data_IF_902446672773
#
_entry.id   IF_902446672773
#
_cell.length_a   1.000
_cell.length_b   1.000
_cell.length_c   1.000
_cell.angle_alpha   90.00
_cell.angle_beta   90.00
_cell.angle_gamma   90.00
#
_symmetry.space_group_name_H-M   'P 1'
#
loop_
_entity.id
_entity.type
_entity.pdbx_description
1 polymer ?
#
# COMPACT_ATOMS: atom_id res chain seq x y z
N UNK A 1 14.51 6.62 -17.70
CA UNK A 1 13.15 6.93 -17.09
C UNK A 1 12.00 7.47 -17.08
N UNK A 2 10.98 7.11 -16.99
CA UNK A 2 9.91 7.87 -17.11
C UNK A 2 9.78 9.33 -15.72
N UNK A 3 8.75 9.73 -16.26
CA UNK A 3 8.50 10.86 -15.36
C UNK A 3 7.24 11.64 -15.31
N UNK A 4 6.85 11.55 -13.74
CA UNK A 4 5.72 12.48 -13.53
C UNK A 4 4.99 13.55 -14.32
N UNK A 5 3.77 14.26 -14.13
CA UNK A 5 3.57 15.31 -14.98
C UNK A 5 4.04 16.84 -13.50
N UNK A 6 4.67 16.33 -12.56
CA UNK A 6 5.51 17.16 -11.44
C UNK A 6 7.01 17.02 -11.30
N UNK A 7 7.42 16.12 -12.59
CA UNK A 7 9.08 15.68 -11.93
C UNK A 7 9.59 17.28 -12.27
N UNK A 8 9.16 18.36 -12.93
CA UNK A 8 9.81 19.91 -12.80
C UNK A 8 9.69 20.57 -11.43
N UNK A 9 8.59 20.38 -11.02
CA UNK A 9 8.33 20.99 -9.72
C UNK A 9 9.01 20.16 -8.36
N UNK A 10 9.05 18.85 -8.91
CA UNK A 10 10.02 18.17 -7.72
C UNK A 10 11.61 18.72 -7.99
N UNK A 11 12.10 18.61 -8.85
CA UNK A 11 13.59 19.50 -8.91
C UNK A 11 13.34 20.88 -8.59
N UNK A 12 12.20 21.60 -8.85
CA UNK A 12 12.26 22.86 -8.28
C UNK A 12 11.95 23.16 -6.59
N UNK A 13 11.61 22.31 -6.13
CA UNK A 13 11.16 22.21 -4.38
C UNK A 13 12.69 21.33 -3.90
N UNK A 14 13.59 21.42 -5.03
CA UNK A 14 14.99 20.30 -4.17
C UNK A 14 14.66 19.10 -3.68
N UNK A 15 13.82 18.34 -4.84
CA UNK A 15 13.66 17.07 -4.74
C UNK A 15 14.80 16.50 -4.82
N UNK A 16 15.63 15.43 -4.09
CA UNK A 16 16.42 14.22 -4.40
C UNK A 16 15.69 13.22 -5.07
N UNK A 17 16.04 13.34 -6.53
CA UNK A 17 15.23 12.50 -7.67
C UNK A 17 16.30 11.30 -7.67
N UNK A 18 15.56 9.93 -7.68
CA UNK A 18 15.90 8.32 -7.91
C UNK A 18 15.63 7.77 -8.66
N UNK A 19 15.63 6.77 -9.12
CA UNK A 19 15.12 5.61 -9.94
C UNK A 19 14.45 4.94 -8.55
N UNK A 20 13.03 4.99 -9.15
CA UNK A 20 11.99 3.93 -8.45
C UNK A 20 10.92 3.14 -9.74
N UNK A 21 11.83 1.80 -9.73
CA UNK A 21 11.14 1.31 -10.60
C UNK A 21 10.98 1.86 -11.63
N UNK A 22 12.08 2.13 -12.24
CA UNK A 22 11.89 2.92 -13.83
C UNK A 22 11.30 4.37 -13.73
N UNK A 23 10.71 4.95 -12.67
CA UNK A 23 10.32 6.18 -12.71
C UNK A 23 11.41 7.36 -12.01
N UNK A 24 11.24 8.48 -12.45
CA UNK A 24 12.02 9.49 -12.11
C UNK A 24 11.29 10.14 -10.43
N UNK A 25 11.31 9.37 -9.45
CA UNK A 25 10.98 9.98 -8.34
C UNK A 25 11.17 10.23 -6.96
N UNK A 26 10.87 11.71 -6.47
CA UNK A 26 12.00 12.61 -5.36
C UNK A 26 11.66 11.49 -3.94
N UNK A 27 13.03 11.04 -3.43
CA UNK A 27 13.05 10.41 -2.54
C UNK A 27 13.31 11.33 -1.11
N UNK A 28 13.28 12.21 -1.05
CA UNK A 28 13.07 13.57 0.26
C UNK A 28 13.21 15.09 -0.46
N UNK A 29 13.21 15.78 0.26
CA UNK A 29 12.53 17.38 -0.02
C UNK A 29 13.80 17.58 0.91
N UNK A 30 14.75 17.02 1.77
CA UNK A 30 15.74 17.49 3.02
C UNK A 30 16.21 16.87 3.80
N UNK A 31 15.04 16.48 4.30
CA UNK A 31 14.74 15.54 5.95
C UNK A 31 13.68 14.59 5.91
N UNK A 32 13.59 13.34 5.46
CA UNK A 32 12.32 12.01 5.44
C UNK A 32 11.91 11.82 6.66
N UNK A 33 13.01 12.41 8.12
CA UNK A 33 12.39 12.57 9.35
C UNK A 33 11.30 13.40 9.50
N UNK A 34 12.02 14.56 9.24
CA UNK A 34 10.68 15.99 9.20
C UNK A 34 9.65 15.86 8.60
N UNK A 35 9.88 14.90 6.77
CA UNK A 35 8.57 14.89 6.66
C UNK A 35 7.92 14.37 7.06
N UNK A 36 8.14 12.85 7.52
CA UNK A 36 7.58 11.69 8.31
C UNK A 36 6.65 12.54 9.19
N UNK A 37 7.23 12.98 10.22
CA UNK A 37 6.64 13.70 11.25
C UNK A 37 5.46 14.78 10.74
N UNK A 38 5.98 15.67 9.59
CA UNK A 38 4.82 16.17 9.22
C UNK A 38 3.43 16.01 8.29
N UNK A 39 3.66 14.52 8.17
CA UNK A 39 2.41 13.58 7.88
C UNK A 39 1.74 12.82 8.86
N UNK A 40 2.58 12.86 10.24
CA UNK A 40 2.20 12.37 11.76
C UNK A 40 1.18 13.43 12.32
N UNK A 41 2.03 14.84 12.59
CA UNK A 41 1.48 15.88 13.20
C UNK A 41 0.51 16.69 12.36
N UNK A 42 0.72 17.11 11.18
CA UNK A 42 -0.18 18.26 10.30
C UNK A 42 -0.51 17.57 9.35
N UNK A 43 0.24 17.88 8.08
CA UNK A 43 -0.41 17.17 6.58
C UNK A 43 0.68 17.00 5.83
N UNK A 44 0.74 16.18 4.85
CA UNK A 44 1.48 16.24 3.67
C UNK A 44 0.93 15.51 2.81
N UNK A 45 1.67 15.82 1.04
CA UNK A 45 1.27 15.61 -0.05
C UNK A 45 2.55 14.74 -0.61
N UNK A 46 2.07 13.73 -1.67
CA UNK A 46 2.61 12.67 -2.02
C UNK A 46 2.57 12.53 -3.35
N UNK A 47 3.73 12.83 -4.54
CA UNK A 47 3.09 12.61 -5.72
C UNK A 47 3.18 10.83 -5.93
N UNK A 48 2.05 10.03 -6.42
CA UNK A 48 2.07 8.62 -6.89
C UNK A 48 1.40 8.45 -8.06
N UNK A 49 1.83 9.35 -9.17
CA UNK A 49 1.26 9.21 -10.24
C UNK A 49 2.05 7.99 -10.90
N UNK A 50 3.10 7.49 -10.33
CA UNK A 50 3.89 6.46 -10.84
C UNK A 50 2.55 5.14 -10.85
N UNK A 51 1.47 5.02 -9.98
CA UNK A 51 1.14 4.00 -10.02
C UNK A 51 0.16 3.91 -11.32
N UNK A 52 -0.69 2.81 -11.56
CA UNK A 52 -1.27 2.76 -12.82
C UNK A 52 -2.70 2.57 -12.23
N UNK A 53 -3.57 3.69 -12.97
CA UNK A 53 -4.79 3.35 -13.11
C UNK A 53 -5.64 2.84 -13.79
N UNK A 54 -6.60 1.67 -13.81
CA UNK A 54 -7.05 0.91 -14.38
C UNK A 54 -8.28 0.75 -14.19
N UNK A 55 -9.42 1.18 -15.53
CA UNK A 55 -10.97 1.18 -15.53
C UNK A 55 -11.24 -0.35 -16.39
N UNK A 56 -11.72 -0.85 -15.38
CA UNK A 56 -12.51 -2.55 -15.96
C UNK A 56 -14.10 -2.17 -16.04
N UNK A 57 -14.52 -2.07 -17.52
CA UNK A 57 -15.99 -2.05 -17.80
C UNK A 57 -16.82 -3.24 -18.86
N UNK A 58 -18.00 -3.79 -18.68
CA UNK A 58 -18.66 -4.40 -19.39
C UNK A 58 -19.43 -4.79 -18.33
N UNK A 59 -20.41 -6.10 -18.97
CA UNK A 59 -21.52 -6.31 -18.50
C UNK A 59 -20.63 -7.67 -17.46
N UNK A 60 -19.50 -8.24 -17.89
CA UNK A 60 -19.02 -9.15 -17.27
C UNK A 60 -17.93 -8.71 -16.05
N UNK A 61 -18.03 -7.46 -15.97
CA UNK A 61 -17.17 -7.04 -14.87
C UNK A 61 -16.61 -7.73 -13.58
N UNK A 62 -17.99 -7.90 -12.95
CA UNK A 62 -17.85 -8.52 -11.93
C UNK A 62 -17.59 -9.74 -11.77
N UNK A 63 -18.37 -10.48 -12.73
CA UNK A 63 -17.46 -12.19 -12.85
C UNK A 63 -16.05 -11.88 -13.24
N UNK A 64 -16.08 -11.29 -13.84
CA UNK A 64 -14.23 -11.46 -14.24
C UNK A 64 -13.18 -10.65 -12.97
N UNK A 65 -13.70 -9.66 -12.23
CA UNK A 65 -12.84 -9.45 -10.99
C UNK A 65 -12.90 -10.21 -10.03
N UNK A 66 -14.22 -11.00 -9.91
CA UNK A 66 -14.74 -12.12 -8.42
C UNK A 66 -13.60 -13.20 -9.05
N UNK A 67 -13.24 -13.61 -10.43
CA UNK A 67 -12.37 -14.55 -11.08
C UNK A 67 -10.95 -14.43 -10.79
N UNK A 68 -10.78 -12.88 -11.06
CA UNK A 68 -8.86 -12.63 -11.18
C UNK A 68 -8.89 -11.94 -9.26
N UNK A 69 -9.68 -11.53 -8.99
CA UNK A 69 -9.11 -11.44 -7.38
C UNK A 69 -9.66 -12.40 -6.12
N UNK A 70 -8.42 -12.07 -5.15
CA UNK A 70 -8.75 -12.97 -4.15
C UNK A 70 -9.60 -12.89 -3.31
N UNK A 71 -10.38 -11.05 -3.18
CA UNK A 71 -11.21 -10.32 -2.34
C UNK A 71 -12.62 -10.70 -3.47
N UNK A 72 -13.82 -10.68 -3.03
CA UNK A 72 -14.75 -10.79 -3.45
C UNK A 72 -15.52 -9.59 -3.72
N UNK A 73 -15.41 -8.65 -4.99
CA UNK A 73 -16.09 -7.42 -5.29
C UNK A 73 -17.26 -7.15 -5.64
N UNK A 74 -18.23 -8.54 -5.23
CA UNK A 74 -19.63 -8.70 -5.16
C UNK A 74 -20.18 -8.01 -3.83
N UNK A 75 -18.80 -7.66 -3.06
CA UNK A 75 -19.52 -7.07 -1.92
C UNK A 75 -19.47 -5.50 -1.59
N UNK A 76 -18.76 -4.83 -3.26
CA UNK A 76 -18.93 -3.65 -3.27
C UNK A 76 -20.70 -3.36 -3.89
N UNK A 77 -21.62 -3.43 -2.96
CA UNK A 77 -22.87 -3.26 -3.46
C UNK A 77 -23.22 -1.73 -3.98
N UNK A 78 -22.91 -0.74 -3.63
CA UNK A 78 -22.70 0.69 -4.19
C UNK A 78 -21.83 1.44 -4.17
N UNK A 79 -21.89 1.66 -5.26
CA UNK A 79 -21.05 3.35 -6.26
C UNK A 79 -20.07 3.67 -5.63
N UNK A 80 -18.78 4.03 -5.42
CA UNK A 80 -17.98 4.42 -4.72
C UNK A 80 -17.40 3.37 -3.08
N UNK A 81 -18.25 2.46 -2.75
CA UNK A 81 -17.17 1.84 -2.66
C UNK A 81 -15.81 0.79 -2.50
N UNK A 82 -14.69 0.51 -1.72
CA UNK A 82 -13.83 0.23 -2.10
C UNK A 82 -13.43 -0.98 -1.69
N UNK A 83 -12.17 -1.75 -1.96
CA UNK A 83 -11.71 -2.84 -1.26
C UNK A 83 -10.41 -3.10 -1.97
N UNK A 84 -9.76 -3.53 -0.71
CA UNK A 84 -8.13 -3.89 -0.63
C UNK A 84 -8.20 -5.38 -1.27
N UNK A 85 -7.40 -5.63 -2.37
CA UNK A 85 -7.15 -7.23 -3.00
C UNK A 85 -6.01 -7.55 -3.37
N UNK A 86 -5.22 -9.12 -2.81
CA UNK A 86 -4.34 -9.66 -3.80
C UNK A 86 -4.86 -9.99 -5.31
N UNK A 87 -4.22 -9.98 -6.38
CA UNK A 87 -4.01 -10.36 -7.35
C UNK A 87 -3.13 -11.81 -7.18
N UNK A 88 -3.94 -12.78 -7.85
CA UNK A 88 -2.95 -14.11 -7.17
C UNK A 88 -2.42 -14.96 -8.69
N UNK A 89 -1.86 -15.76 -8.82
CA UNK A 89 -1.35 -17.02 -10.02
C UNK A 89 -2.05 -17.75 -9.49
N UNK A 90 -1.74 -19.06 -10.26
CA UNK A 90 -2.77 -20.29 -9.81
C UNK A 90 -1.97 -21.22 -8.81
N UNK A 91 -0.74 -20.78 -8.61
CA UNK A 91 -0.22 -21.18 -6.98
C UNK A 91 -0.32 -20.96 -5.80
N UNK A 92 -1.12 -19.60 -5.74
CA UNK A 92 -1.59 -19.13 -4.86
C UNK A 92 -0.54 -17.79 -4.66
N UNK A 93 0.66 -18.11 -5.29
CA UNK A 93 1.21 -16.31 -5.09
C UNK A 93 0.88 -15.22 -5.23
N UNK A 94 1.34 -13.99 -4.52
CA UNK A 94 0.63 -12.74 -4.97
C UNK A 94 1.41 -12.06 -6.70
N UNK A 95 0.82 -12.10 -7.26
CA UNK A 95 1.04 -11.13 -8.58
C UNK A 95 1.11 -9.96 -8.39
N UNK A 96 0.39 -9.12 -7.58
CA UNK A 96 0.16 -8.03 -7.30
C UNK A 96 -0.75 -7.44 -5.69
N UNK A 97 -0.99 -6.91 -5.10
CA UNK A 97 -1.70 -5.66 -4.45
C UNK A 97 -1.95 -4.41 -5.20
N UNK A 98 -3.63 -4.63 -4.61
CA UNK A 98 -4.28 -3.61 -5.65
C UNK A 98 -5.34 -3.04 -4.82
N UNK A 99 -5.79 -1.76 -5.11
CA UNK A 99 -6.98 -1.17 -4.55
C UNK A 99 -8.17 -1.01 -5.54
N UNK A 100 -9.75 -1.30 -5.57
CA UNK A 100 -10.45 -1.05 -6.16
C UNK A 100 -11.71 -0.88 -5.74
N UNK A 101 -12.44 0.11 -6.87
CA UNK A 101 -13.39 1.61 -6.32
C UNK A 101 -14.26 0.81 -7.07
N UNK A 102 -15.33 0.72 -6.77
CA UNK A 102 -16.90 0.57 -7.78
C UNK A 102 -17.12 1.90 -7.77
N UNK A 103 -17.92 1.78 -9.63
CA UNK A 103 -17.80 2.66 -9.91
C UNK A 103 -19.43 2.46 -10.22
N UNK A 104 -20.11 3.44 -11.11
CA UNK A 104 -21.27 3.41 -11.55
C UNK A 104 -22.01 2.37 -12.78
N UNK A 105 -20.78 2.24 -13.54
CA UNK A 105 -20.45 1.56 -14.70
C UNK A 105 -19.10 0.75 -14.66
N UNK A 106 -19.13 -0.42 -14.11
CA UNK A 106 -17.66 -1.16 -14.04
C UNK A 106 -17.08 -0.76 -12.55
N UNK A 107 -15.96 -0.74 -12.69
CA UNK A 107 -14.41 -0.71 -11.67
C UNK A 107 -13.30 0.13 -11.76
N UNK A 108 -12.92 0.83 -10.83
CA UNK A 108 -11.34 1.11 -10.87
C UNK A 108 -10.57 0.75 -10.38
N UNK A 109 -9.25 0.21 -10.60
CA UNK A 109 -8.50 -0.33 -10.06
C UNK A 109 -7.14 0.28 -9.75
N UNK A 110 -6.22 0.40 -8.64
CA UNK A 110 -4.84 0.97 -8.94
C UNK A 110 -4.05 0.18 -8.39
N UNK A 111 -2.99 -0.33 -9.14
CA UNK A 111 -1.91 -1.28 -9.19
C UNK A 111 -0.64 -0.55 -9.13
N UNK A 112 0.23 -1.33 -8.54
CA UNK A 112 1.53 -1.18 -8.20
C UNK A 112 2.65 -0.74 -9.83
N UNK A 113 3.42 0.19 -9.63
CA UNK A 113 4.25 1.01 -10.76
C UNK A 113 5.09 -0.16 -11.68
N UNK A 114 5.79 -1.05 -10.18
CA UNK A 114 6.65 -2.15 -10.89
C UNK A 114 6.29 -3.35 -11.05
N UNK A 115 4.56 -3.18 -11.12
CA UNK A 115 4.19 -4.93 -11.65
C UNK A 115 3.30 -4.52 -12.57
N UNK A 116 3.29 -3.21 -13.18
CA UNK A 116 2.32 -2.35 -14.13
C UNK A 116 2.32 -3.50 -15.42
N UNK A 117 3.34 -4.16 -16.12
CA UNK A 117 3.62 -4.98 -17.05
C UNK A 117 2.49 -6.07 -17.40
N UNK A 118 3.42 -6.72 -16.34
CA UNK A 118 2.87 -8.33 -15.68
C UNK A 118 1.59 -8.03 -15.23
N UNK A 119 0.94 -7.04 -14.80
CA UNK A 119 -0.49 -7.04 -14.07
C UNK A 119 -1.04 -6.57 -15.25
N UNK A 120 -0.98 -5.81 -16.09
CA UNK A 120 -1.87 -5.47 -17.31
C UNK A 120 -2.00 -6.89 -18.20
N UNK A 121 -1.13 -7.30 -18.53
CA UNK A 121 -0.97 -8.38 -19.39
C UNK A 121 -1.40 -9.58 -18.61
N UNK A 122 -1.60 -10.17 -17.50
CA UNK A 122 -2.26 -11.12 -16.14
C UNK A 122 -3.34 -10.74 -17.17
N UNK A 123 -4.25 -9.47 -16.74
CA UNK A 123 -5.55 -8.97 -16.73
C UNK A 123 -5.99 -9.23 -17.85
N UNK A 124 -5.30 -8.94 -18.94
CA UNK A 124 -6.00 -9.21 -20.56
C UNK A 124 -5.69 -10.61 -20.61
N UNK A 125 -4.68 -12.03 -20.37
CA UNK A 125 -5.02 -12.75 -20.15
C UNK A 125 -5.70 -13.75 -19.77
N UNK A 126 -6.40 -12.83 -18.67
CA UNK A 126 -7.55 -13.88 -17.73
C UNK A 126 -9.00 -13.14 -18.28
N UNK A 127 -9.01 -12.25 -18.95
CA UNK A 127 -10.23 -11.82 -20.04
C UNK A 127 -10.90 -12.93 -20.84
N UNK A 128 -10.20 -13.75 -21.14
CA UNK A 128 -11.05 -14.83 -22.23
C UNK A 128 -12.35 -15.52 -21.47
N UNK A 129 -13.49 -14.99 -22.69
CA UNK A 129 -14.75 -15.51 -21.93
C UNK A 129 -15.71 -14.48 -20.94
N UNK A 130 -15.10 -13.12 -21.15
CA UNK A 130 -16.12 -12.59 -20.16
C UNK A 130 -16.05 -11.38 -21.11
N UNK A 131 -17.20 -10.59 -21.18
CA UNK A 131 -17.31 -8.98 -21.99
C UNK A 131 -16.73 -8.35 -21.01
N UNK A 132 -15.60 -7.94 -20.77
CA UNK A 132 -14.97 -6.64 -20.01
C UNK A 132 -14.17 -6.17 -21.48
N UNK A 133 -14.14 -4.72 -21.12
CA UNK A 133 -12.65 -3.74 -21.01
C UNK A 133 -11.63 -3.43 -20.29
N UNK A 134 -10.96 -3.32 -20.59
CA UNK A 134 -9.75 -3.21 -19.76
C UNK A 134 -8.98 -1.87 -19.87
N UNK A 135 -9.15 -0.48 -19.66
CA UNK A 135 -8.80 0.63 -19.71
C UNK A 135 -7.86 0.98 -18.82
N UNK A 136 -6.20 0.84 -19.09
CA UNK A 136 -4.96 1.76 -18.55
C UNK A 136 -5.59 3.48 -18.66
N UNK A 137 -5.52 4.14 -17.67
CA UNK A 137 -5.44 5.62 -17.46
C UNK A 137 -4.39 6.42 -17.60
N UNK A 138 -3.42 6.29 -18.35
CA UNK A 138 -1.83 7.18 -18.28
C UNK A 138 -2.33 8.69 -18.28
N UNK A 139 -3.66 9.18 -18.96
CA UNK A 139 -4.13 10.70 -18.49
C UNK A 139 -4.66 11.23 -17.31
N UNK A 140 -4.35 10.10 -16.37
CA UNK A 140 -4.57 10.66 -14.98
C UNK A 140 -3.37 10.30 -14.22
N UNK A 141 -2.90 11.59 -13.32
CA UNK A 141 -2.01 11.82 -12.20
C UNK A 141 -2.78 11.32 -10.84
N UNK A 142 -1.94 11.12 -9.88
CA UNK A 142 -2.11 10.15 -8.12
C UNK A 142 -1.85 11.30 -7.42
N UNK A 143 -2.41 12.33 -6.45
CA UNK A 143 -1.68 12.85 -5.82
C UNK A 143 -2.12 12.37 -4.16
N UNK A 144 -1.85 12.05 -3.14
CA UNK A 144 -2.00 11.82 -1.84
C UNK A 144 -1.97 12.79 -1.08
N UNK A 145 -3.38 12.99 -0.43
CA UNK A 145 -2.67 14.52 0.88
C UNK A 145 -3.53 13.63 2.46
N UNK A 146 -2.03 12.98 2.68
CA UNK A 146 -2.36 12.61 4.01
C UNK A 146 -1.73 13.39 5.66
N UNK A 147 -2.36 13.06 6.60
CA UNK A 147 -2.14 13.52 7.86
C UNK A 147 -3.66 14.14 8.49
N UNK A 148 -3.40 13.96 9.64
CA UNK A 148 -4.47 14.64 10.94
C UNK A 148 -5.41 15.95 10.23
N UNK A 149 -4.60 17.07 9.41
CA UNK A 149 -5.03 18.26 9.01
C UNK A 149 -5.48 17.70 7.63
N UNK A 150 -5.43 16.95 7.33
CA UNK A 150 -5.73 16.63 5.61
C UNK A 150 -6.73 16.94 4.94
N UNK A 151 -7.96 17.01 5.85
CA UNK A 151 -9.75 17.13 5.06
C UNK A 151 -9.11 18.50 5.42
N UNK A 152 -9.31 19.12 6.55
CA UNK A 152 -9.43 20.58 6.68
C UNK A 152 -8.93 21.18 5.89
N UNK A 153 -7.87 20.84 5.37
CA UNK A 153 -7.20 21.50 4.22
C UNK A 153 -7.75 21.31 3.10
N UNK A 154 -8.19 20.11 2.57
CA UNK A 154 -9.13 20.07 1.68
C UNK A 154 -10.17 20.86 1.28
N UNK A 155 -11.01 21.00 2.09
CA UNK A 155 -11.88 21.40 2.38
C UNK A 155 -11.99 22.91 1.72
N UNK A 156 -11.24 23.45 2.09
CA UNK A 156 -10.63 24.92 2.02
C UNK A 156 -9.85 25.23 0.66
N UNK A 157 -8.93 24.52 0.27
CA UNK A 157 -8.65 24.24 -0.82
C UNK A 157 -9.18 23.85 -2.25
N UNK A 158 -9.99 23.29 -2.55
CA UNK A 158 -10.69 22.35 -3.58
C UNK A 158 -11.69 23.33 -3.57
N UNK A 159 -12.18 23.22 -5.35
CA UNK A 159 -13.54 23.84 -5.55
C UNK A 159 -14.72 23.15 -4.92
N UNK A 160 -16.19 24.05 -5.21
CA UNK A 160 -17.59 23.40 -4.00
C UNK A 160 -17.51 22.37 -4.24
N UNK A 161 -17.69 22.25 -5.77
CA UNK A 161 -18.16 20.17 -6.00
C UNK A 161 -17.67 19.46 -5.89
N UNK A 162 -16.05 19.40 -5.01
CA UNK A 162 -14.91 18.23 -5.11
C UNK A 162 -15.07 18.57 -3.76
N UNK A 163 -15.13 19.51 -2.74
CA UNK A 163 -15.38 19.79 -1.45
C UNK A 163 -16.51 19.13 -0.92
N UNK A 164 -18.14 19.14 -1.87
CA UNK A 164 -19.19 18.38 -1.21
C UNK A 164 -18.90 17.11 -1.84
N UNK A 165 -18.75 16.42 -2.72
CA UNK A 165 -17.88 15.34 -2.99
C UNK A 165 -17.23 14.27 -1.60
N UNK A 166 -16.32 15.47 -1.21
CA UNK A 166 -15.16 15.31 -0.05
C UNK A 166 -16.68 14.71 0.86
N UNK A 167 -16.88 15.68 1.37
CA UNK A 167 -17.35 15.83 2.72
C UNK A 167 -18.04 14.65 2.75
N UNK A 168 -18.96 13.95 1.49
CA UNK A 168 -19.77 12.83 1.63
C UNK A 168 -18.79 11.44 1.88
N UNK A 169 -18.01 11.59 1.76
CA UNK A 169 -16.76 10.08 1.37
C UNK A 169 -16.83 9.90 3.36
N UNK A 170 -17.16 8.23 3.36
CA UNK A 170 -16.32 7.68 4.42
C UNK A 170 -14.97 7.46 3.93
N UNK A 171 -14.46 6.48 5.42
CA UNK A 171 -13.01 5.24 4.65
C UNK A 171 -13.38 3.88 4.36
N UNK A 172 -12.62 3.94 2.80
CA UNK A 172 -12.79 3.24 2.11
C UNK A 172 -13.69 3.51 0.98
N UNK A 173 -13.99 5.07 0.65
CA UNK A 173 -14.88 4.99 -0.40
C UNK A 173 -13.98 6.48 -1.04
N UNK A 174 -14.67 6.12 -2.22
CA UNK A 174 -14.20 7.04 -3.41
C UNK A 174 -15.72 7.39 -4.45
N UNK A 175 -15.09 8.66 -5.09
CA UNK A 175 -16.41 9.22 -5.88
C UNK A 175 -15.66 10.16 -6.64
N UNK A 176 -16.12 10.01 -8.02
CA UNK A 176 -16.65 11.37 -8.93
C UNK A 176 -16.75 12.80 -8.69
N UNK A 177 -15.54 13.71 -8.98
CA UNK A 177 -15.90 15.00 -8.74
C UNK A 177 -15.83 15.96 -9.97
N UNK A 178 -16.53 16.04 -10.72
CA UNK A 178 -15.85 16.00 -12.41
C UNK A 178 -15.90 15.02 -12.93
N UNK A 179 -14.31 15.71 -13.61
CA UNK A 179 -13.14 14.83 -14.38
C UNK A 179 -12.26 14.40 -13.36
N UNK A 180 -12.37 14.71 -12.10
CA UNK A 180 -11.45 14.32 -10.94
C UNK A 180 -12.34 13.06 -10.41
N UNK A 181 -11.24 12.35 -9.60
CA UNK A 181 -12.43 11.22 -8.69
C UNK A 181 -11.17 11.34 -7.26
N UNK A 182 -12.19 11.58 -6.20
CA UNK A 182 -11.52 11.62 -4.94
C UNK A 182 -11.77 10.39 -4.22
N UNK A 183 -10.92 9.71 -3.54
CA UNK A 183 -11.41 8.29 -1.97
C UNK A 183 -10.59 8.96 -1.38
N UNK A 184 -11.40 8.50 -0.14
CA UNK A 184 -10.91 8.68 1.50
C UNK A 184 -9.92 7.29 1.30
N UNK A 185 -8.70 7.29 0.73
CA UNK A 185 -8.06 6.48 1.09
C UNK A 185 -6.49 6.69 1.28
N UNK A 186 -5.21 5.59 1.53
CA UNK A 186 -3.85 6.23 1.75
C UNK A 186 -3.15 4.83 2.15
N UNK A 187 -1.40 5.34 2.23
CA UNK A 187 -1.03 4.69 2.90
C UNK A 187 -0.08 4.82 3.64
N UNK A 188 -0.60 5.87 4.76
CA UNK A 188 0.18 6.29 5.86
C UNK A 188 -0.41 5.68 7.42
N UNK A 189 -1.72 5.49 7.65
CA UNK A 189 -2.45 4.34 8.64
C UNK A 189 -3.18 6.37 9.47
N UNK A 190 -2.71 7.27 8.73
CA UNK A 190 -3.10 8.50 9.02
C UNK A 190 -5.06 8.80 8.40
N UNK A 191 -5.22 9.71 8.35
CA UNK A 191 -6.58 10.26 7.76
C UNK A 191 -6.32 10.91 6.62
N UNK A 192 -6.76 10.99 5.61
CA UNK A 192 -6.66 11.56 4.21
C UNK A 192 -7.04 10.80 2.80
N UNK A 193 -6.95 11.91 2.06
CA UNK A 193 -7.72 12.12 0.73
C UNK A 193 -6.62 11.50 -0.82
N UNK A 194 -6.68 10.43 -1.42
CA UNK A 194 -5.95 9.91 -2.87
C UNK A 194 -6.76 10.85 -3.96
N UNK A 195 -6.51 11.54 -4.45
CA UNK A 195 -6.68 12.20 -5.21
C UNK A 195 -6.38 11.78 -7.28
N UNK A 196 -7.51 11.11 -7.90
CA UNK A 196 -6.82 11.34 -9.54
C UNK A 196 -7.27 12.24 -9.82
N UNK A 197 -6.19 12.46 -11.01
CA UNK A 197 -7.20 14.15 -11.50
C UNK A 197 -6.32 13.97 -13.35
N UNK A 198 -7.10 14.77 -13.79
CA UNK A 198 -6.27 14.91 -15.42
C UNK A 198 -4.78 15.44 -15.57
N UNK A 199 -3.93 14.83 -15.94
CA UNK A 199 -2.43 15.38 -15.88
C UNK A 199 -2.28 16.75 -16.00
N UNK A 200 -2.59 17.31 -16.53
CA UNK A 200 -2.86 19.10 -16.88
C UNK A 200 -3.77 19.73 -15.90
N UNK A 201 -4.25 18.70 -14.80
CA UNK A 201 -4.57 19.90 -13.20
C UNK A 201 -3.93 19.72 -12.19
N UNK A 202 -2.86 18.56 -12.53
CA UNK A 202 -1.75 17.66 -11.40
C UNK A 202 -1.08 19.34 -10.80
N UNK A 203 -0.58 20.28 -11.53
CA UNK A 203 0.18 21.05 -11.17
C UNK A 203 -0.60 21.93 -10.50
N UNK A 204 -1.32 22.90 -10.94
CA UNK A 204 -2.31 23.39 -10.30
C UNK A 204 -3.01 22.88 -8.69
N UNK A 205 -3.29 21.71 -8.62
CA UNK A 205 -3.50 21.37 -7.29
C UNK A 205 -2.10 21.05 -6.05
N UNK A 206 -1.65 20.97 -7.04
CA UNK A 206 0.27 20.65 -6.46
C UNK A 206 0.65 22.28 -6.07
N UNK A 207 0.35 23.44 -6.93
CA UNK A 207 1.10 24.74 -6.27
C UNK A 207 -0.12 25.33 -5.29
N UNK A 208 -1.22 24.80 -5.17
CA UNK A 208 -2.80 25.13 -4.28
C UNK A 208 -2.35 24.88 -2.70
N UNK A 209 -1.50 23.51 -2.99
CA UNK A 209 -1.63 22.62 -2.08
C UNK A 209 -0.13 23.21 -0.65
N UNK A 210 0.72 23.58 -1.98
CA UNK A 210 1.81 24.23 -1.50
C UNK A 210 1.67 25.36 -0.55
N UNK A 211 0.76 26.14 -1.66
CA UNK A 211 0.49 27.89 -1.25
C UNK A 211 -0.22 27.68 0.62
N UNK A 212 -1.01 26.29 0.56
CA UNK A 212 -2.09 26.65 1.72
C UNK A 212 -0.98 25.37 2.67
N UNK A 213 0.43 25.53 2.83
CA UNK A 213 1.43 25.03 3.62
C UNK A 213 1.48 23.30 3.64
N UNK A 214 0.52 22.35 2.68
CA UNK A 214 0.90 21.36 2.80
C UNK A 214 2.47 21.21 2.27
N UNK A 215 3.33 19.84 2.65
CA UNK A 215 4.49 19.96 2.81
C UNK A 215 4.51 18.82 1.80
N UNK A 216 5.47 18.68 0.81
CA UNK A 216 6.21 17.61 -0.19
C UNK A 216 6.46 16.56 0.43
N UNK A 217 6.06 15.41 0.27
CA UNK A 217 6.99 14.30 0.95
C UNK A 217 7.44 13.16 0.01
N UNK A 218 8.70 12.64 0.26
CA UNK A 218 9.54 11.80 -0.73
C UNK A 218 9.28 10.39 -0.49
N UNK A 219 9.89 9.52 -1.02
CA UNK A 219 9.41 7.43 -0.75
C UNK A 219 10.17 7.65 0.33
N UNK A 220 11.37 8.41 0.62
CA UNK A 220 11.89 7.71 2.31
C UNK A 220 10.74 8.47 3.44
N UNK A 221 10.07 9.02 3.33
CA UNK A 221 8.90 9.21 4.51
C UNK A 221 8.14 8.10 4.65
N UNK A 222 7.19 8.29 3.12
CA UNK A 222 6.40 7.18 2.31
C UNK A 222 6.60 5.80 2.98
N UNK A 223 8.25 5.20 2.54
CA UNK A 223 8.46 3.74 3.46
C UNK A 223 8.27 3.38 4.53
N UNK A 224 8.53 4.72 5.37
CA UNK A 224 8.80 4.52 7.08
C UNK A 224 7.23 4.53 7.71
N UNK A 225 6.26 5.16 6.67
CA UNK A 225 5.02 5.83 7.00
C UNK A 225 4.04 4.17 7.03
N UNK A 226 4.58 3.91 5.82
CA UNK A 226 3.48 2.86 5.27
C UNK A 226 3.86 1.05 6.25
N UNK A 227 5.26 1.38 6.28
CA UNK A 227 5.94 0.37 7.28
C UNK A 227 5.46 0.45 8.79
N UNK A 228 5.18 1.85 9.61
CA UNK A 228 4.62 1.42 10.27
C UNK A 228 3.19 1.72 10.79
N UNK A 229 2.66 1.87 9.47
CA UNK A 229 1.42 1.33 9.30
C UNK A 229 0.30 -0.05 9.36
N UNK A 230 1.95 -0.56 9.09
CA UNK A 230 1.69 -2.42 9.12
C UNK A 230 1.59 -2.65 7.33
N UNK A 231 1.46 -1.94 6.51
CA UNK A 231 1.30 -1.88 5.19
C UNK A 231 2.42 -2.29 4.40
N UNK A 232 2.31 -3.51 3.39
CA UNK A 232 3.02 -4.01 2.42
C UNK A 232 3.66 -3.37 1.70
N UNK A 233 4.84 -3.72 1.01
CA UNK A 233 5.75 -3.40 0.19
C UNK A 233 5.61 -4.45 -0.76
N UNK A 234 5.24 -4.45 -2.41
CA UNK A 234 5.14 -5.86 -3.08
C UNK A 234 6.84 -6.07 -3.45
N UNK A 235 6.97 -7.18 -3.65
CA UNK A 235 9.13 -6.89 -3.89
C UNK A 235 9.30 -7.51 -2.66
N UNK A 236 9.38 -6.72 -1.50
CA UNK A 236 9.83 -7.33 -0.56
C UNK A 236 8.64 -7.78 0.55
N UNK A 237 7.78 -7.59 0.64
CA UNK A 237 6.96 -8.55 1.86
C UNK A 237 5.78 -9.74 1.07
N UNK A 238 5.64 -9.20 -0.06
CA UNK A 238 4.77 -10.37 -0.70
C UNK A 238 5.72 -10.41 -1.97
N UNK A 239 5.20 -11.71 -2.97
CA UNK A 239 5.54 -11.94 -4.40
C UNK A 239 4.97 -12.71 -4.83
N UNK A 240 5.39 -13.11 -5.59
CA UNK A 240 4.95 -14.59 -6.70
C UNK A 240 5.06 -15.69 -6.30
N UNK A 241 5.77 -15.72 -5.05
CA UNK A 241 6.35 -16.86 -4.36
C UNK A 241 5.82 -16.79 -3.12
N UNK A 242 4.92 -15.91 -2.43
CA UNK A 242 4.46 -15.72 -1.35
C UNK A 242 2.96 -15.73 -1.08
N UNK A 243 2.09 -16.65 -0.37
CA UNK A 243 0.73 -16.70 -0.45
C UNK A 243 0.20 -15.13 0.35
N UNK A 244 -1.05 -14.38 0.07
CA UNK A 244 -1.19 -13.95 1.07
C UNK A 244 -1.62 -14.16 2.28
N UNK A 245 -1.59 -15.58 2.97
CA UNK A 245 -1.75 -16.44 4.17
C UNK A 245 -0.54 -15.68 4.87
N UNK A 246 1.35 -16.34 4.52
CA UNK A 246 1.88 -15.94 4.92
C UNK A 246 2.64 -14.21 4.92
N UNK A 247 1.53 -13.67 4.18
CA UNK A 247 2.52 -11.94 3.82
C UNK A 247 1.28 -11.31 4.77
N UNK A 248 0.66 -11.42 5.68
CA UNK A 248 -0.49 -10.73 6.74
C UNK A 248 -1.94 -9.92 5.86
N UNK A 249 -2.04 -10.87 4.61
CA UNK A 249 -2.91 -10.52 3.80
C UNK A 249 -4.33 -11.60 3.87
N UNK A 250 -3.82 -12.27 5.07
CA UNK A 250 -5.11 -13.51 4.86
C UNK A 250 -6.92 -13.04 4.46
N UNK A 251 -7.20 -11.73 5.55
CA UNK A 251 -8.04 -11.04 5.63
C UNK A 251 -8.50 -10.38 4.35
N UNK A 252 -7.94 -10.71 3.19
CA UNK A 252 -8.44 -10.07 1.92
C UNK A 252 -9.18 -10.96 1.37
N UNK A 253 -8.19 -11.97 1.96
CA UNK A 253 -9.04 -13.67 0.58
C UNK A 253 -10.29 -14.09 1.24
N UNK A 254 -11.51 -14.05 0.38
CA UNK A 254 -13.11 -14.11 0.37
C UNK A 254 -12.86 -16.32 -0.57
N UNK A 255 -13.06 -16.72 0.75
CA UNK A 255 -13.17 -18.59 0.38
C UNK A 255 -14.81 -18.56 0.61
N UNK A 256 -15.81 -18.16 -0.72
CA UNK A 256 -17.00 -18.03 -0.77
C UNK A 256 -17.68 -18.91 -2.03
N UNK A 257 -16.60 -19.79 -2.75
CA UNK A 257 -17.17 -21.03 -3.58
C UNK A 257 -17.30 -20.35 -5.10
N UNK A 258 -16.64 -19.08 -5.09
CA UNK A 258 -16.36 -18.59 -6.63
C UNK A 258 -15.33 -19.46 -7.49
N UNK A 259 -14.30 -19.87 -7.23
CA UNK A 259 -13.31 -20.84 -7.37
C UNK A 259 -12.09 -19.62 -8.12
N UNK A 260 -12.40 -18.34 -7.20
CA UNK A 260 -11.03 -17.37 -7.70
C UNK A 260 -9.82 -17.99 -8.15
N UNK A 261 -8.83 -17.63 -9.05
CA UNK A 261 -7.46 -17.66 -9.63
C UNK A 261 -6.20 -18.23 -8.19
N UNK A 262 -5.86 -19.11 -7.82
CA UNK A 262 -4.98 -19.53 -6.50
C UNK A 262 -5.86 -19.76 -5.63
N UNK A 263 -7.05 -20.30 -5.22
CA UNK A 263 -7.86 -20.60 -4.49
C UNK A 263 -7.94 -21.66 -3.93
N UNK A 264 -7.48 -22.80 -4.67
CA UNK A 264 -7.23 -24.07 -4.58
C UNK A 264 -6.04 -24.20 -3.84
N UNK A 265 -5.06 -23.91 -4.56
CA UNK A 265 -3.71 -23.45 -3.38
C UNK A 265 -3.94 -22.90 -2.21
N UNK A 266 -4.51 -21.90 -1.79
CA UNK A 266 -4.64 -21.48 -0.81
C UNK A 266 -5.28 -22.46 0.21
N UNK A 267 -6.61 -22.70 -0.21
CA UNK A 267 -6.89 -24.14 0.66
C UNK A 267 -5.86 -25.03 0.65
N UNK A 268 -5.11 -25.52 0.19
CA UNK A 268 -4.04 -26.68 0.36
C UNK A 268 -3.25 -25.97 1.40
N UNK A 269 -2.87 -25.22 1.18
CA UNK A 269 -1.55 -24.38 1.78
C UNK A 269 -2.18 -23.99 3.70
N UNK A 270 -3.69 -23.70 3.61
CA UNK A 270 -4.12 -23.78 4.73
C UNK A 270 -4.05 -24.76 5.98
N UNK A 271 -4.73 -26.06 5.13
CA UNK A 271 -4.31 -27.43 5.53
C UNK A 271 -3.22 -27.59 6.15
N UNK A 272 -2.16 -27.06 5.68
CA UNK A 272 -0.35 -27.26 5.94
C UNK A 272 -0.23 -26.79 6.89
N UNK A 273 0.29 -27.22 8.33
CA UNK A 273 0.71 -26.78 9.75
C UNK A 273 1.80 -26.02 9.95
N UNK A 274 2.65 -26.12 8.47
CA UNK A 274 3.74 -25.35 8.42
C UNK A 274 4.33 -24.35 7.54
N UNK A 275 2.96 -23.31 8.11
CA UNK A 275 2.99 -21.93 7.10
C UNK A 275 4.26 -20.98 7.83
N UNK A 276 4.73 -19.91 7.09
CA UNK A 276 5.45 -18.96 7.88
C UNK A 276 4.55 -17.62 7.86
N UNK A 277 4.37 -17.25 8.97
CA UNK A 277 3.87 -15.81 8.77
C UNK A 277 4.86 -14.70 8.79
N UNK A 278 3.88 -13.55 8.09
CA UNK A 278 4.46 -11.88 8.84
C UNK A 278 4.25 -11.62 9.70
N UNK A 279 5.27 -10.72 10.81
CA UNK A 279 4.88 -10.52 11.91
C UNK A 279 5.52 -9.26 12.11
N UNK A 280 5.24 -8.15 13.06
CA UNK A 280 6.08 -6.87 13.43
C UNK A 280 6.91 -7.61 13.97
N UNK A 281 8.40 -7.07 14.17
CA UNK A 281 9.34 -6.59 15.02
C UNK A 281 9.72 -5.46 15.84
N UNK A 282 10.25 -5.33 16.41
CA UNK A 282 10.91 -4.09 17.45
C UNK A 282 11.99 -3.87 17.66
N UNK A 283 13.16 -3.74 17.40
CA UNK A 283 14.06 -3.83 18.21
C UNK A 283 14.40 -3.25 19.82
N UNK A 284 15.03 -4.13 20.80
CA UNK A 284 14.56 -3.70 21.82
C UNK A 284 16.12 -2.56 22.44
N UNK A 285 17.22 -2.55 21.47
CA UNK A 285 18.20 -1.50 21.54
C UNK A 285 18.20 -1.07 20.49
N UNK A 286 19.23 0.04 20.41
CA UNK A 286 19.54 0.60 19.27
C UNK A 286 20.15 0.08 17.94
N UNK A 287 19.53 0.32 16.84
CA UNK A 287 19.70 -0.23 15.66
C UNK A 287 18.58 -0.14 14.81
N UNK A 288 19.08 -0.58 13.46
CA UNK A 288 17.62 -0.53 12.36
C UNK A 288 17.85 -1.89 11.40
N UNK A 289 16.68 -2.35 11.26
CA UNK A 289 16.26 -3.26 10.45
C UNK A 289 16.53 -3.24 9.31
N UNK A 290 16.90 -4.28 8.51
CA UNK A 290 16.69 -4.60 6.95
C UNK A 290 16.57 -5.59 6.44
N UNK A 291 16.10 -5.52 5.23
CA UNK A 291 15.54 -6.38 4.55
C UNK A 291 16.60 -7.92 4.49
N UNK A 292 16.69 -9.08 4.62
CA UNK A 292 17.56 -9.96 4.12
C UNK A 292 17.96 -10.48 5.43
N UNK A 293 17.99 -9.70 6.49
CA UNK A 293 19.05 -9.96 8.06
C UNK A 293 17.67 -10.93 8.33
N UNK A 294 18.74 -12.32 8.76
CA UNK A 294 18.24 -13.45 9.34
C UNK A 294 17.72 -13.64 11.16
N UNK A 295 16.43 -14.36 10.98
CA UNK A 295 15.55 -14.03 12.34
C UNK A 295 16.11 -15.29 12.96
N UNK A 296 16.40 -15.48 14.58
CA UNK A 296 16.70 -16.39 14.87
C UNK A 296 15.90 -16.55 16.24
N UNK A 297 15.62 -17.79 16.77
CA UNK A 297 14.99 -18.36 17.79
C UNK A 297 16.17 -19.28 18.71
N UNK A 298 16.40 -18.37 19.52
CA UNK A 298 17.97 -19.02 20.42
C UNK A 298 19.03 -19.28 19.38
N UNK A 299 19.28 -20.09 18.78
CA UNK A 299 20.43 -20.77 17.93
C UNK A 299 19.21 -21.07 16.51
N UNK A 300 18.34 -21.43 16.39
CA UNK A 300 17.66 -21.55 15.39
C UNK A 300 17.02 -20.93 14.29
N UNK A 301 17.53 -20.82 12.58
CA UNK A 301 16.85 -19.87 12.05
C UNK A 301 15.54 -20.30 11.35
N UNK A 302 14.79 -19.26 11.93
CA UNK A 302 13.17 -19.04 11.82
C UNK A 302 12.46 -18.50 10.59
N UNK A 303 13.64 -17.63 10.14
CA UNK A 303 13.08 -16.53 9.24
C UNK A 303 14.35 -15.31 8.68
N UNK A 304 13.46 -14.27 8.48
CA UNK A 304 14.40 -12.93 7.49
C UNK A 304 13.08 -12.02 7.42
N UNK A 305 13.88 -10.58 7.84
CA UNK A 305 13.25 -9.64 7.55
C UNK A 305 12.77 -9.15 5.67
N UNK A 306 11.86 -9.24 5.90
CA UNK A 306 11.26 -8.39 4.83
C UNK A 306 11.72 -7.45 4.13
N UNK A 307 11.03 -6.06 5.35
CA UNK A 307 10.89 -4.91 5.60
C UNK A 307 11.22 -4.41 6.63
N UNK A 308 12.51 -3.48 6.26
CA UNK A 308 12.90 -2.61 8.10
C UNK A 308 13.20 -1.26 7.60
N UNK A 309 13.50 -0.65 8.97
CA UNK A 309 14.06 1.25 8.98
C UNK A 309 13.52 1.24 9.75
N UNK A 310 14.37 3.18 10.17
CA UNK A 310 14.00 3.41 11.91
C UNK A 310 12.92 3.79 11.66
N UNK A 311 11.78 3.85 12.83
CA UNK A 311 10.48 4.34 12.61
C UNK A 311 10.84 5.54 13.90
N UNK A 312 10.83 6.83 12.68
CA UNK A 312 10.79 8.40 13.69
C UNK A 312 9.65 8.01 14.70
N UNK A 313 8.34 7.53 14.73
CA UNK A 313 6.90 7.36 15.70
C UNK A 313 7.86 6.99 17.04
N UNK A 314 7.86 5.67 16.87
CA UNK A 314 8.74 4.47 17.77
C UNK A 314 10.33 5.20 18.53
N UNK A 315 10.90 5.91 17.70
CA UNK A 315 12.39 5.67 18.04
C UNK A 315 13.12 4.97 18.21
N UNK A 316 12.50 4.10 17.38
CA UNK A 316 13.36 2.57 17.63
C UNK A 316 13.41 1.84 15.95
N UNK A 317 14.16 0.91 15.81
CA UNK A 317 14.41 0.25 14.61
C UNK A 317 12.69 -0.66 14.60
N UNK A 318 12.67 -0.88 13.60
CA UNK A 318 10.80 -1.90 13.57
C UNK A 318 11.15 -2.44 11.87
N UNK A 319 10.43 -3.75 11.89
CA UNK A 319 10.36 -4.53 10.73
C UNK A 319 9.37 -5.70 10.58
N UNK A 320 9.05 -5.73 9.39
CA UNK A 320 8.06 -7.19 8.99
C UNK A 320 9.39 -8.09 8.98
N UNK A 321 8.78 -9.56 9.67
CA UNK A 321 9.75 -10.44 9.40
C UNK A 321 8.61 -11.68 8.96
N UNK A 322 8.70 -12.43 7.67
CA UNK A 322 8.61 -13.65 7.35
C UNK A 322 8.99 -15.16 8.65
N UNK A 323 8.16 -15.33 9.49
CA UNK A 323 9.40 -16.22 10.19
C UNK A 323 8.41 -17.61 10.51
N UNK A 324 8.87 -18.99 10.45
CA UNK A 324 7.72 -20.14 10.83
C UNK A 324 7.66 -20.21 12.16
N UNK A 325 7.14 -21.30 12.82
CA UNK A 325 7.13 -21.75 14.36
C UNK A 325 8.11 -21.16 15.08
N UNK A 326 7.94 -20.94 16.20
CA UNK A 326 9.48 -20.38 16.98
C UNK A 326 9.07 -20.70 18.27
N UNK A 327 9.98 -20.83 19.34
CA UNK A 327 9.31 -20.57 20.89
C UNK A 327 10.69 -19.63 21.33
N UNK A 328 10.64 -18.81 22.48
CA UNK A 328 11.46 -18.26 23.10
C UNK A 328 11.44 -16.72 22.53
N UNK A 329 12.68 -16.22 22.86
CA UNK A 329 13.03 -14.49 22.38
C UNK A 329 13.42 -14.97 21.03
N UNK A 330 12.95 -13.91 20.30
CA UNK A 330 13.94 -13.71 19.12
C UNK A 330 15.49 -12.63 19.12
N UNK A 331 15.74 -12.85 17.84
CA UNK A 331 17.28 -12.06 17.62
C UNK A 331 16.97 -12.08 15.91
N UNK A 332 18.06 -11.49 15.52
CA UNK A 332 18.25 -10.29 14.00
C UNK A 332 19.62 -10.36 14.22
N UNK A 333 20.30 -11.12 13.30
CA UNK A 333 21.67 -10.96 13.12
C UNK A 333 22.06 -9.96 11.89
N UNK A 334 22.90 -8.91 13.14
CA UNK A 334 23.55 -7.41 12.01
C UNK A 334 25.08 -7.72 12.51
N UNK A 335 25.32 -7.90 11.42
CA UNK A 335 26.91 -8.03 11.42
C UNK A 335 27.31 -9.41 12.01
N UNK A 336 27.07 -9.93 12.26
CA UNK A 336 27.59 -11.39 13.12
C UNK A 336 27.44 -11.10 14.60
N UNK A 337 26.69 -10.54 14.81
CA UNK A 337 25.71 -10.02 16.33
C UNK A 337 24.45 -10.10 16.42
N UNK A 338 23.85 -10.72 17.45
CA UNK A 338 22.43 -11.16 17.67
C UNK A 338 22.06 -10.17 18.59
N UNK A 339 21.31 -9.28 18.13
CA UNK A 339 20.33 -8.39 18.30
C UNK A 339 19.11 -8.79 18.97
N UNK A 340 18.62 -8.50 20.30
CA UNK A 340 17.07 -9.04 20.70
C UNK A 340 15.99 -8.02 19.74
N UNK A 341 15.00 -8.55 19.39
CA UNK A 341 14.03 -7.93 18.90
C UNK A 341 12.43 -8.59 19.84
N UNK A 342 11.33 -7.88 19.63
CA UNK A 342 10.32 -7.84 20.30
C UNK A 342 9.56 -8.07 19.34
N UNK A 343 8.47 -9.53 19.04
CA UNK A 343 7.55 -9.67 18.18
C UNK A 343 6.48 -9.24 18.46
N UNK A 344 5.90 -8.62 17.55
CA UNK A 344 4.57 -7.49 17.53
C UNK A 344 3.40 -7.77 16.65
N UNK A 345 2.14 -7.85 17.12
CA UNK A 345 1.45 -7.66 16.37
C UNK A 345 0.84 -6.32 14.97
N UNK A 346 0.69 -5.80 14.07
CA UNK A 346 0.52 -4.90 13.17
C UNK A 346 -0.57 -4.66 13.50
N UNK A 347 -0.71 -3.15 12.97
CA UNK A 347 0.03 -2.27 12.89
C UNK A 347 1.24 -1.85 13.68
N UNK A 348 2.42 -0.83 13.76
CA UNK A 348 2.94 -0.33 15.00
C UNK A 348 1.86 0.98 15.70
N UNK A 349 1.91 1.51 14.32
CA UNK A 349 1.12 3.05 14.52
C UNK A 349 -0.24 3.04 13.52
N UNK A 350 -0.79 4.23 14.26
CA UNK A 350 -2.48 4.03 13.41
C UNK A 350 -2.93 5.55 14.41
N UNK A 351 -3.04 6.52 13.19
CA UNK A 351 -3.65 7.78 13.57
C UNK A 351 -2.40 8.32 14.44
N UNK A 352 -1.27 8.73 14.21
CA UNK A 352 -0.24 9.06 15.21
C UNK A 352 0.08 8.04 16.61
N UNK A 353 -0.63 7.26 16.82
CA UNK A 353 -1.14 6.40 18.40
C UNK A 353 0.04 5.00 18.10
N UNK A 354 0.46 4.92 18.99
CA UNK A 354 1.16 3.16 18.75
C UNK A 354 0.37 2.44 19.52
N UNK A 355 0.36 1.27 18.72
CA UNK A 355 -1.42 0.56 18.75
C UNK A 355 -0.67 -0.87 18.97
N UNK A 356 0.25 -1.65 18.42
CA UNK A 356 0.88 -3.19 18.39
C UNK A 356 1.29 -3.29 19.50
N UNK A 357 0.73 -5.06 20.04
CA UNK A 357 0.16 -5.69 21.05
C UNK A 357 1.49 -6.43 20.76
N UNK A 358 2.16 -7.01 22.27
CA UNK A 358 3.51 -8.46 22.35
C UNK A 358 3.02 -9.42 21.35
N UNK A 359 3.89 -9.90 20.81
CA UNK A 359 3.18 -11.33 20.30
C UNK A 359 3.69 -12.50 21.62
N UNK A 360 3.07 -13.16 21.94
CA UNK A 360 3.53 -14.16 23.13
C UNK A 360 3.91 -15.38 22.00
N UNK A 361 4.51 -16.57 21.80
CA UNK A 361 5.19 -17.60 21.53
C UNK A 361 3.65 -18.79 21.96
N UNK A 362 3.44 -19.48 20.88
CA UNK A 362 2.28 -20.33 21.48
C UNK A 362 3.21 -21.42 21.95
N UNK A 363 3.01 -22.16 22.89
CA UNK A 363 3.87 -22.86 23.64
C UNK A 363 3.57 -24.11 23.86
#
# INVERSE_FOLDING_TARGET
MKETSLASHHRAAGGKMVDFSGWQMPLHYGSQIDEHHAVRQSVGMFDVSHMSVVDVKGSSATDYLRKLLANDVARLKQPGRALYSAMLNPAGGVKDDLIVYRLELGYRLVVNCGTRDKDLAWMLACSDGFEVEIIERPDLALIAVQGPEALSILETTLAPAQQSVLGSLTSFEGAPAGDWFLARTGYTGELGVEIMLPNAAAEGLWTTLLAAGVRPIGLGARDTLRLEAGMNLYGQDMDEGHSPLSSNLAWTVKHNGRNFIGEAALLKMKADKGSTALVGLVMLDRGVLRAQYPVYAQETLVGEITSGAFSPTLQAGIGFARVGAWQGPLFVEIRGKRQAVEPVSLPFVRKGQVVYQKLIPEG
#
